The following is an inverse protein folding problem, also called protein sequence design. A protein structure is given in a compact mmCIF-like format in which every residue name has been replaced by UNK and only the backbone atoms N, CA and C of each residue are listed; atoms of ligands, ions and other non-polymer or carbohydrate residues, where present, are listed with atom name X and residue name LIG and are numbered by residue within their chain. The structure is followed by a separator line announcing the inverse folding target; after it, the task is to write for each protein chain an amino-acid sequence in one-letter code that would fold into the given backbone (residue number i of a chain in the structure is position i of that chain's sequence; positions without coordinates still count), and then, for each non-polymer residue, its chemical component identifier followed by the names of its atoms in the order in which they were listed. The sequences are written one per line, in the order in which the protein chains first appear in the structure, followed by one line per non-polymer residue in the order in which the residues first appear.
data_IF_535986334373
#
_entry.id   IF_535986334373
#
_cell.length_a   1.000
_cell.length_b   1.000
_cell.length_c   1.000
_cell.angle_alpha   90.00
_cell.angle_beta   90.00
_cell.angle_gamma   90.00
#
_symmetry.space_group_name_H-M   'P 1'
#
loop_
_entity.id
_entity.type
_entity.pdbx_description
1 polymer ?
#
# COMPACT_ATOMS: atom_id res chain seq x y z
N UNK A 1 5.90 -2.48 -2.93
CA UNK A 1 4.73 -1.35 -2.95
C UNK A 1 3.78 -2.46 -3.31
N UNK A 2 2.52 -2.16 -2.20
CA UNK A 2 1.09 -3.28 -2.71
C UNK A 2 0.78 -2.78 -4.14
N UNK A 3 0.74 -4.32 -4.53
CA UNK A 3 0.00 -4.42 -6.16
C UNK A 3 -1.41 -4.28 -6.01
N UNK A 4 -1.91 -2.57 -5.66
CA UNK A 4 -3.28 -2.75 -6.08
C UNK A 4 -4.18 -2.70 -7.18
N UNK A 5 -5.36 -3.30 -7.21
CA UNK A 5 -6.14 -3.52 -8.54
C UNK A 5 -7.42 -2.53 -8.69
N UNK A 6 -8.02 -2.64 -9.40
CA UNK A 6 -10.10 -2.58 -9.78
C UNK A 6 -10.38 -4.06 -9.37
N UNK A 7 -11.46 -3.79 -8.36
CA UNK A 7 -12.22 -4.94 -7.81
C UNK A 7 -11.45 -5.57 -6.46
N UNK A 8 -10.11 -5.02 -6.30
CA UNK A 8 -9.10 -5.52 -5.06
C UNK A 8 -10.18 -5.15 -4.11
N UNK A 9 -9.95 -6.41 -2.82
CA UNK A 9 -10.67 -5.84 -1.40
C UNK A 9 -9.32 -5.63 -0.36
N UNK A 10 -9.80 -4.31 0.11
CA UNK A 10 -8.46 -3.70 0.73
C UNK A 10 -9.01 -3.74 2.06
N UNK A 11 -8.54 -3.83 3.25
CA UNK A 11 -8.50 -3.11 4.91
C UNK A 11 -7.87 -1.71 5.18
N UNK A 12 -8.52 -0.89 5.31
CA UNK A 12 -8.27 0.45 5.94
C UNK A 12 -7.20 0.25 7.11
N UNK A 13 -6.47 0.84 6.90
CA UNK A 13 -5.37 0.74 8.21
C UNK A 13 -4.63 2.27 8.99
N UNK A 14 -5.24 3.37 8.09
CA UNK A 14 -5.07 4.09 9.16
C UNK A 14 -6.08 5.32 8.34
N UNK A 15 -7.09 6.24 9.04
CA UNK A 15 -8.56 6.60 8.37
C UNK A 15 -8.05 7.84 9.16
N UNK A 16 -6.61 8.80 9.84
CA UNK A 16 -6.45 10.27 10.09
C UNK A 16 -6.37 10.59 9.09
N UNK A 17 -6.77 12.03 9.50
CA UNK A 17 -6.15 12.84 8.66
C UNK A 17 -5.52 14.16 9.12
N UNK A 18 -4.38 14.80 8.62
CA UNK A 18 -3.59 15.79 9.27
C UNK A 18 -4.16 17.41 9.31
N UNK A 19 -5.08 17.41 8.38
CA UNK A 19 -5.15 18.91 7.89
C UNK A 19 -7.09 18.82 7.72
N UNK A 20 -7.44 18.39 7.99
CA UNK A 20 -9.54 18.68 7.86
C UNK A 20 -10.20 18.73 8.60
N UNK A 21 -11.27 19.04 9.12
CA UNK A 21 -12.23 18.12 9.84
C UNK A 21 -13.17 17.86 9.65
N UNK A 22 -13.08 17.72 7.56
CA UNK A 22 -14.10 16.92 7.35
C UNK A 22 -14.58 15.63 7.46
N UNK A 23 -15.42 14.88 7.61
CA UNK A 23 -15.47 13.14 7.86
C UNK A 23 -15.33 12.86 6.36
N UNK A 24 -14.00 11.77 6.51
CA UNK A 24 -13.53 11.18 4.85
C UNK A 24 -13.79 9.89 4.93
N UNK A 25 -15.18 9.72 5.60
CA UNK A 25 -15.93 8.19 5.21
C UNK A 25 -15.49 7.18 5.75
N UNK A 26 -14.23 7.01 5.55
CA UNK A 26 -13.08 5.32 5.92
C UNK A 26 -12.96 5.63 7.41
N UNK A 27 -13.23 4.52 7.75
CA UNK A 27 -12.95 3.96 8.90
C UNK A 27 -11.94 3.16 9.12
N UNK A 28 -10.84 2.87 10.24
CA UNK A 28 -9.71 2.16 10.25
C UNK A 28 -10.14 0.45 10.69
N UNK A 29 -9.97 -0.49 10.34
CA UNK A 29 -10.39 -1.71 10.25
C UNK A 29 -11.44 -2.18 9.39
N UNK A 30 -11.92 -1.41 8.98
CA UNK A 30 -12.99 -1.58 7.71
C UNK A 30 -12.35 -2.23 6.23
N UNK A 31 -13.49 -3.22 6.12
CA UNK A 31 -13.24 -3.59 4.26
C UNK A 31 -13.79 -2.40 3.24
N UNK A 32 -12.78 -1.86 2.11
CA UNK A 32 -13.66 -1.51 1.23
C UNK A 32 -12.96 -2.28 -0.17
N UNK A 33 -13.26 -1.94 -1.39
CA UNK A 33 -13.53 -2.63 -2.92
C UNK A 33 -12.90 -1.62 -3.50
N UNK A 34 -11.60 -1.47 -3.93
CA UNK A 34 -11.10 -0.54 -4.75
C UNK A 34 -12.12 -0.71 -6.37
N UNK A 35 -12.53 0.58 -6.99
CA UNK A 35 -13.17 1.33 -8.06
C UNK A 35 -12.15 1.61 -9.05
N UNK A 36 -10.97 2.58 -8.69
CA UNK A 36 -9.78 3.16 -9.05
C UNK A 36 -8.60 3.25 -8.46
N UNK A 37 -7.88 2.88 -9.32
CA UNK A 37 -6.40 2.85 -8.72
C UNK A 37 -5.33 3.74 -9.87
N UNK A 38 -4.46 4.73 -9.50
CA UNK A 38 -3.61 5.64 -10.43
C UNK A 38 -2.51 6.34 -9.71
N UNK A 39 -1.92 7.32 -10.50
CA UNK A 39 -0.77 8.17 -9.92
C UNK A 39 -2.24 9.48 -9.94
N UNK A 40 -2.17 10.68 -9.25
CA UNK A 40 -2.98 11.82 -8.79
C UNK A 40 -2.09 12.81 -8.16
N UNK A 41 -2.11 13.85 -8.68
CA UNK A 41 -1.48 15.42 -8.03
C UNK A 41 -2.12 16.27 -7.40
N UNK A 42 -2.17 15.99 -5.86
CA UNK A 42 -3.22 17.02 -5.64
C UNK A 42 -2.35 18.21 -4.92
N UNK A 43 -2.60 19.44 -4.99
CA UNK A 43 -1.77 21.13 -5.10
C UNK A 43 -1.55 20.99 -3.73
N UNK A 44 -2.00 20.12 -2.47
CA UNK A 44 -1.45 20.76 -1.20
C UNK A 44 -0.77 19.19 -0.64
N UNK A 45 -0.97 17.83 -1.60
CA UNK A 45 -0.52 16.96 -0.80
C UNK A 45 0.35 16.20 -1.93
N UNK A 46 0.75 16.94 -2.85
CA UNK A 46 1.81 16.57 -3.62
C UNK A 46 1.28 15.17 -4.54
N UNK A 47 1.92 14.65 -5.44
CA UNK A 47 1.90 13.43 -6.05
C UNK A 47 1.94 11.98 -4.95
N UNK A 48 0.80 11.20 -5.79
CA UNK A 48 0.93 10.01 -5.14
C UNK A 48 0.12 9.08 -5.59
N UNK A 49 0.41 7.72 -5.23
CA UNK A 49 -0.91 6.59 -5.77
C UNK A 49 -2.17 6.49 -4.85
N UNK A 50 -3.49 6.80 -5.78
CA UNK A 50 -4.70 7.30 -5.42
C UNK A 50 -5.14 6.44 -5.31
N UNK A 51 -6.20 5.59 -4.67
CA UNK A 51 -7.42 4.62 -4.70
C UNK A 51 -8.55 5.29 -4.39
N UNK A 52 -9.57 4.83 -5.54
CA UNK A 52 -11.14 5.02 -5.05
C UNK A 52 -12.04 4.15 -4.39
N UNK A 53 -12.85 4.10 -3.76
CA UNK A 53 -13.17 3.00 -3.07
C UNK A 53 -15.13 2.47 -3.61
N UNK A 54 -15.68 1.86 -3.81
CA UNK A 54 -17.12 1.60 -4.73
C UNK A 54 -17.91 1.77 -3.10
N UNK A 55 -17.85 1.48 -1.99
CA UNK A 55 -18.34 2.06 -0.82
C UNK A 55 -18.48 3.41 -0.70
N UNK A 56 -17.28 4.49 -1.29
CA UNK A 56 -17.54 5.37 -0.70
C UNK A 56 -17.35 6.22 -2.62
N UNK A 57 -18.41 6.93 -2.61
CA UNK A 57 -18.51 8.35 -3.74
C UNK A 57 -18.51 9.29 -3.46
N UNK A 58 -17.35 9.78 -3.02
CA UNK A 58 -17.06 11.45 -2.54
C UNK A 58 -18.07 12.31 -3.46
N UNK A 59 -17.85 12.82 -4.31
CA UNK A 59 -18.73 13.43 -4.82
C UNK A 59 -18.54 14.38 -5.15
N UNK A 60 -18.71 16.07 -5.05
CA UNK A 60 -18.40 17.05 -5.06
C UNK A 60 -17.57 17.47 -4.63
N UNK A 61 -15.79 17.25 -4.02
CA UNK A 61 -15.29 17.50 -2.81
C UNK A 61 -14.62 18.98 -3.24
N UNK A 62 -15.31 19.67 -4.62
CA UNK A 62 -14.53 20.98 -4.94
C UNK A 62 -15.12 21.89 -3.71
N UNK A 63 -16.22 22.11 -2.89
CA UNK A 63 -16.67 23.10 -2.03
C UNK A 63 -15.63 24.00 -1.34
N UNK A 64 -16.24 25.01 -0.78
CA UNK A 64 -15.17 24.98 0.71
C UNK A 64 -15.07 24.41 1.67
N UNK A 65 -16.24 23.66 2.05
CA UNK A 65 -15.96 22.21 2.70
C UNK A 65 -14.98 21.19 2.18
N UNK A 66 -14.67 21.19 1.13
CA UNK A 66 -14.02 20.44 0.23
C UNK A 66 -13.03 20.41 0.58
N UNK A 67 -12.45 19.23 -0.34
CA UNK A 67 -10.68 18.96 -0.47
C UNK A 67 -10.46 19.56 -2.24
N UNK A 68 -11.20 20.61 -2.10
CA UNK A 68 -10.38 21.09 -4.09
C UNK A 68 -10.57 19.83 -5.12
N UNK A 69 -11.51 19.03 -4.97
CA UNK A 69 -11.23 17.70 -6.04
C UNK A 69 -12.30 17.36 -6.11
N UNK A 70 -13.57 16.94 -7.45
CA UNK A 70 -14.59 16.38 -6.83
C UNK A 70 -13.83 14.25 -7.38
N UNK A 71 -14.56 13.92 -6.70
CA UNK A 71 -14.43 12.72 -6.23
C UNK A 71 -12.60 12.37 -5.58
N UNK A 72 -12.25 12.93 -4.56
CA UNK A 72 -10.81 12.68 -4.35
C UNK A 72 -10.37 11.39 -3.85
N UNK A 73 -9.04 11.13 -4.93
CA UNK A 73 -8.89 9.47 -4.40
C UNK A 73 -7.77 9.43 -2.82
N UNK A 74 -8.03 8.68 -2.67
CA UNK A 74 -7.52 8.19 -1.10
C UNK A 74 -5.94 7.61 -1.76
N UNK A 75 -4.73 8.48 -0.53
CA UNK A 75 -3.77 7.91 -0.54
C UNK A 75 -3.35 6.05 -0.39
N UNK A 76 -2.93 5.33 -1.28
CA UNK A 76 -3.06 4.00 -1.37
C UNK A 76 -2.26 3.22 -0.45
N UNK A 77 -1.53 4.70 0.41
CA UNK A 77 -0.50 3.70 2.06
C UNK A 77 -1.36 3.63 3.03
N UNK A 78 -2.74 4.17 3.37
CA UNK A 78 -4.14 3.99 3.87
C UNK A 78 -4.42 2.61 4.09
N UNK A 79 -4.24 1.95 2.78
CA UNK A 79 -5.07 0.65 2.98
C UNK A 79 -3.90 -0.87 2.42
N UNK A 80 -4.33 -1.87 3.18
CA UNK A 80 -3.39 -3.23 3.09
C UNK A 80 -4.59 -4.05 1.89
N UNK A 81 -4.07 -5.10 1.01
CA UNK A 81 -4.87 -5.48 0.80
C UNK A 81 -5.29 -6.63 1.55
N UNK A 82 -6.19 -6.93 1.36
CA UNK A 82 -6.90 -8.47 1.77
C UNK A 82 -6.36 -9.72 1.17
N UNK A 83 -4.95 -10.04 1.27
CA UNK A 83 -4.58 -11.30 1.02
C UNK A 83 -5.59 -12.53 1.25
N UNK A 84 -6.79 -12.62 0.65
CA UNK A 84 -7.68 -14.16 -0.06
C UNK A 84 -6.35 -15.11 0.26
N UNK A 85 -5.74 -15.03 -0.69
CA UNK A 85 -4.87 -16.14 -1.00
C UNK A 85 -3.17 -16.06 -0.01
N UNK A 86 -2.83 -15.81 1.01
CA UNK A 86 -1.62 -15.88 1.94
C UNK A 86 -2.16 -17.60 2.15
N UNK A 87 -3.08 -18.19 2.74
CA UNK A 87 -3.45 -19.48 3.49
C UNK A 87 -3.41 -20.29 1.82
N UNK A 88 -4.16 -20.00 0.73
CA UNK A 88 -3.48 -20.69 -0.52
C UNK A 88 -2.46 -20.74 -0.82
N UNK A 89 -1.55 -20.26 -1.08
CA UNK A 89 -0.54 -19.87 -1.35
C UNK A 89 0.41 -20.50 0.23
N UNK A 90 0.18 -20.56 0.90
CA UNK A 90 0.57 -21.46 2.31
C UNK A 90 0.17 -22.93 1.74
N UNK A 91 -0.86 -23.16 1.31
CA UNK A 91 -1.42 -24.70 1.26
C UNK A 91 -0.97 -25.13 0.12
N UNK A 92 -0.43 -24.37 -0.91
CA UNK A 92 0.12 -24.51 -1.81
C UNK A 92 1.93 -25.40 -1.48
N UNK A 93 2.51 -24.49 -0.95
CA UNK A 93 3.47 -24.84 -0.26
C UNK A 93 3.01 -26.00 0.38
N UNK A 94 2.47 -26.44 1.59
CA UNK A 94 2.37 -27.18 2.04
C UNK A 94 1.78 -28.52 1.52
N UNK A 95 1.08 -28.29 0.14
CA UNK A 95 1.08 -29.36 -0.81
C UNK A 95 2.32 -30.50 -1.20
N UNK A 96 2.66 -31.86 -0.98
CA UNK A 96 3.27 -32.66 -1.25
C UNK A 96 3.49 -32.19 -2.42
N UNK A 97 4.79 -31.79 -2.90
CA UNK A 97 5.56 -31.60 -4.31
C UNK A 97 5.39 -33.57 -4.84
N UNK A 98 4.54 -33.33 -5.76
CA UNK A 98 4.78 -34.93 -6.87
C UNK A 98 6.73 -35.22 -6.91
N UNK A 99 6.61 -36.57 -6.48
CA UNK A 99 7.90 -37.13 -6.56
C UNK A 99 8.88 -36.37 -7.80
N UNK A 100 9.78 -35.56 -7.75
CA UNK A 100 10.95 -34.93 -8.67
C UNK A 100 10.77 -33.96 -9.00
N UNK A 101 9.74 -33.11 -8.58
CA UNK A 101 9.90 -31.59 -9.28
C UNK A 101 10.18 -30.62 -7.60
N UNK A 102 11.49 -29.58 -7.77
CA UNK A 102 11.98 -28.90 -6.77
C UNK A 102 10.66 -28.12 -6.98
N UNK A 103 10.13 -27.39 -5.70
CA UNK A 103 9.39 -26.39 -5.50
C UNK A 103 9.49 -25.14 -6.12
N UNK A 104 8.64 -24.74 -6.52
CA UNK A 104 9.01 -23.18 -7.25
C UNK A 104 9.51 -22.18 -5.73
N UNK A 105 10.92 -21.68 -6.19
CA UNK A 105 11.46 -21.23 -5.23
C UNK A 105 11.84 -19.57 -5.70
N UNK A 106 10.74 -18.48 -5.37
CA UNK A 106 11.20 -17.30 -6.10
C UNK A 106 12.54 -17.08 -5.85
N UNK A 107 13.50 -16.17 -6.81
CA UNK A 107 14.91 -15.99 -6.56
C UNK A 107 14.65 -14.69 -5.13
N UNK A 108 15.45 -15.42 -4.52
CA UNK A 108 15.74 -14.70 -3.46
C UNK A 108 16.07 -13.17 -3.87
N UNK A 109 15.87 -11.99 -3.30
CA UNK A 109 16.23 -10.83 -3.41
C UNK A 109 17.50 -10.54 -3.23
N UNK A 110 18.00 -9.89 -4.49
CA UNK A 110 19.60 -9.25 -4.37
C UNK A 110 19.91 -9.49 -3.08
N UNK A 111 20.82 -9.54 -2.02
CA UNK A 111 21.70 -9.29 -1.06
C UNK A 111 22.11 -8.00 -1.20
N UNK A 112 21.59 -6.66 -0.34
CA UNK A 112 21.94 -5.16 -0.76
C UNK A 112 23.75 -5.11 -0.71
N UNK A 113 24.20 -4.92 -2.08
CA UNK A 113 25.57 -4.81 -2.46
C UNK A 113 26.24 -3.75 -1.79
N UNK A 114 25.82 -3.09 -0.71
CA UNK A 114 26.24 -2.17 0.28
C UNK A 114 27.13 -2.30 1.64
N UNK A 115 28.39 -2.61 1.12
CA UNK A 115 29.22 -2.75 2.44
C UNK A 115 29.46 -1.52 2.95
N UNK A 116 28.88 -1.17 4.17
CA UNK A 116 29.12 -0.38 5.02
C UNK A 116 30.54 -0.26 5.09
N UNK A 117 30.95 0.95 5.38
CA UNK A 117 32.31 2.01 5.14
C UNK A 117 32.81 1.45 6.42
N UNK A 118 34.39 0.29 6.65
CA UNK A 118 34.99 0.05 7.58
C UNK A 118 35.36 1.23 8.46
N UNK A 119 35.29 1.78 8.97
CA UNK A 119 36.04 2.86 10.39
C UNK A 119 37.27 2.35 10.05
N UNK A 120 38.04 3.16 9.59
CA UNK A 120 39.56 3.17 10.20
C UNK A 120 39.96 3.43 11.70
N UNK A 121 40.41 2.62 12.05
CA UNK A 121 41.21 3.04 13.64
C UNK A 121 42.19 3.98 13.68
N UNK A 122 41.40 5.02 14.35
CA UNK A 122 42.26 6.63 14.53
C UNK A 122 43.16 5.90 15.95
N UNK A 123 44.65 5.96 14.66
CA UNK A 123 46.46 5.73 15.52
C UNK A 123 46.22 6.88 16.36
N UNK A 124 46.14 6.91 18.09
CA UNK A 124 46.45 7.53 18.74
C UNK A 124 48.22 7.75 19.12
N UNK A 125 48.84 8.55 18.72
CA UNK A 125 49.81 8.40 19.22
C UNK A 125 49.89 9.08 20.43
N UNK A 126 51.09 7.98 21.01
CA UNK A 126 51.64 8.29 22.52
C UNK A 126 52.90 9.85 22.55
#
# INVERSE_FOLDING_TARGET
MNNFHVGQKVVCIDDKFKNVSIDQLIRKGEIYTIRWVGAYSHYIDGEFIGVKLEEIHRGNDDGPEGYGAADMPYRATRFRPLLKDRLSTLKNLLAPTPKGEAPYAPPAPEEPKRAAPKREKEKVDI
#
